data_IF_995462537891
#
_entry.id   IF_995462537891
#
_cell.length_a   1.000
_cell.length_b   1.000
_cell.length_c   1.000
_cell.angle_alpha   90.00
_cell.angle_beta   90.00
_cell.angle_gamma   90.00
#
_symmetry.space_group_name_H-M   'P 1'
#
loop_
_entity.id
_entity.type
_entity.pdbx_description
1 polymer ?
#
# COMPACT_ATOMS: atom_id res chain seq x y z
N UNK A 1 16.97 -29.70 5.88
CA UNK A 1 17.02 -28.07 6.12
C UNK A 1 15.84 -27.71 7.30
N UNK A 2 15.76 -27.15 8.51
CA UNK A 2 15.03 -26.99 9.15
C UNK A 2 13.87 -25.68 8.58
N UNK A 3 12.76 -26.20 8.36
CA UNK A 3 11.52 -25.49 7.78
C UNK A 3 11.35 -24.00 8.75
N UNK A 4 11.71 -23.26 8.96
CA UNK A 4 11.06 -21.97 8.92
C UNK A 4 10.74 -21.67 7.69
N UNK A 5 9.40 -21.18 7.40
CA UNK A 5 8.87 -20.72 6.70
C UNK A 5 9.24 -19.35 6.11
N UNK A 6 9.83 -19.44 5.13
CA UNK A 6 10.24 -18.51 4.46
C UNK A 6 8.69 -17.53 4.55
N UNK A 7 8.62 -16.60 4.70
CA UNK A 7 6.96 -15.83 4.14
C UNK A 7 7.48 -16.03 2.80
N UNK A 8 6.20 -15.95 1.87
CA UNK A 8 6.72 -15.68 0.33
C UNK A 8 6.63 -14.68 0.39
N UNK A 9 7.84 -14.39 -1.13
CA UNK A 9 8.33 -13.12 -1.30
C UNK A 9 7.23 -12.34 -2.11
N UNK A 10 5.76 -12.60 -1.92
CA UNK A 10 4.85 -11.60 -2.40
C UNK A 10 3.49 -11.20 -1.21
N UNK A 11 4.01 -12.18 -0.01
CA UNK A 11 3.26 -11.96 1.23
C UNK A 11 4.42 -10.66 2.03
N UNK A 12 5.99 -11.39 1.76
CA UNK A 12 6.76 -10.33 2.08
C UNK A 12 6.30 -8.73 1.44
N UNK A 13 6.21 -8.55 0.22
CA UNK A 13 6.01 -7.53 -0.71
C UNK A 13 4.62 -6.83 0.00
N UNK A 14 3.63 -7.54 -0.32
CA UNK A 14 2.66 -7.05 0.64
C UNK A 14 2.03 -6.40 1.53
N UNK A 15 3.22 -7.05 2.33
CA UNK A 15 3.36 -6.45 4.08
C UNK A 15 3.73 -4.83 4.22
N UNK A 16 4.92 -5.22 3.00
CA UNK A 16 5.74 -3.98 2.82
C UNK A 16 5.41 -2.34 2.06
N UNK A 17 3.98 -2.72 1.44
CA UNK A 17 3.26 -1.92 0.76
C UNK A 17 2.08 -1.34 1.79
N UNK A 18 1.82 -1.90 2.48
CA UNK A 18 0.66 -2.06 3.24
C UNK A 18 1.36 -0.70 4.82
N UNK A 19 2.87 -1.30 4.92
CA UNK A 19 3.63 -0.52 5.88
C UNK A 19 3.65 0.90 4.95
N UNK A 20 3.83 1.00 3.86
CA UNK A 20 4.55 2.49 2.87
C UNK A 20 3.18 3.06 2.84
N UNK A 21 1.57 2.35 2.57
CA UNK A 21 0.70 3.20 2.81
C UNK A 21 0.03 3.68 4.21
N UNK A 22 0.41 3.10 4.95
CA UNK A 22 0.16 3.88 6.45
C UNK A 22 1.14 4.81 6.42
N UNK A 23 2.36 4.99 6.48
CA UNK A 23 2.98 5.80 6.24
C UNK A 23 2.43 6.94 5.11
N UNK A 24 2.44 6.87 4.29
CA UNK A 24 2.01 8.25 3.81
C UNK A 24 0.33 8.82 3.73
N UNK A 25 -0.59 7.89 4.48
CA UNK A 25 -1.87 8.20 4.67
C UNK A 25 -1.64 9.35 6.35
N UNK A 26 -0.41 9.28 6.96
CA UNK A 26 0.08 9.70 8.08
C UNK A 26 0.64 11.08 7.72
N UNK A 27 1.32 10.89 6.50
CA UNK A 27 2.11 12.48 6.00
C UNK A 27 0.95 13.35 5.43
N UNK A 28 -0.29 12.69 4.84
CA UNK A 28 -1.28 13.00 3.94
C UNK A 28 -1.69 14.23 5.51
N UNK A 29 -2.05 13.45 6.23
CA UNK A 29 -2.71 13.74 7.82
C UNK A 29 -1.87 14.69 8.36
N UNK A 30 -0.77 14.68 8.65
CA UNK A 30 0.07 15.82 9.10
C UNK A 30 0.26 17.07 8.07
N UNK A 31 -0.12 17.32 6.94
CA UNK A 31 0.21 18.41 5.95
C UNK A 31 -1.31 18.79 5.56
N UNK A 32 -2.24 18.37 5.92
CA UNK A 32 -3.41 18.00 5.36
C UNK A 32 -3.93 19.83 5.52
N UNK A 33 -3.87 20.69 6.35
CA UNK A 33 -4.37 21.68 6.97
C UNK A 33 -3.04 22.61 6.09
N UNK A 34 -2.13 22.45 5.77
CA UNK A 34 -0.92 23.34 5.41
C UNK A 34 -1.21 24.02 4.09
N UNK A 35 -1.06 25.33 3.80
CA UNK A 35 -0.98 25.90 2.37
C UNK A 35 -0.22 25.39 1.20
N UNK A 36 0.35 24.55 0.94
CA UNK A 36 0.90 23.85 0.24
C UNK A 36 0.35 22.70 -0.40
N UNK A 37 -0.86 22.55 -1.33
CA UNK A 37 -1.57 21.79 -2.01
C UNK A 37 -0.43 20.90 -3.15
N UNK A 38 0.82 21.44 -3.37
CA UNK A 38 1.88 20.47 -4.16
C UNK A 38 2.17 19.54 -3.64
N UNK A 39 2.20 19.14 -2.36
CA UNK A 39 3.14 18.53 -1.40
C UNK A 39 2.28 17.38 -0.97
N UNK A 40 0.90 17.61 -0.79
CA UNK A 40 -0.53 16.52 -0.59
C UNK A 40 -0.44 16.00 -1.89
N UNK A 41 -0.05 16.65 -3.25
CA UNK A 41 -0.88 16.42 -4.38
C UNK A 41 0.27 15.08 -4.55
N UNK A 42 1.68 15.29 -4.12
CA UNK A 42 2.42 14.51 -4.38
C UNK A 42 2.25 12.98 -3.20
N UNK A 43 2.08 13.15 -1.91
CA UNK A 43 1.49 12.25 -1.72
C UNK A 43 0.14 11.12 -1.68
N UNK A 44 -0.78 11.78 -2.68
CA UNK A 44 -1.61 11.02 -3.28
C UNK A 44 -1.27 10.24 -4.13
N UNK A 45 -0.18 11.28 -5.27
CA UNK A 45 0.16 10.66 -6.22
C UNK A 45 1.20 9.11 -5.79
N UNK A 46 1.93 9.39 -5.07
CA UNK A 46 2.68 8.27 -4.13
C UNK A 46 1.36 6.95 -3.44
N UNK A 47 0.68 7.10 -2.95
CA UNK A 47 -0.53 6.64 -2.69
C UNK A 47 -0.87 5.70 -3.30
N UNK A 48 -1.24 6.37 -4.60
CA UNK A 48 -2.11 6.25 -6.03
C UNK A 48 -1.19 4.64 -6.17
N UNK A 49 0.30 5.06 -6.37
CA UNK A 49 1.50 3.53 -6.76
C UNK A 49 1.19 2.64 -6.08
N UNK A 50 1.26 2.90 -4.91
CA UNK A 50 1.05 1.44 -3.79
C UNK A 50 -0.12 0.85 -3.96
N UNK A 51 -1.30 1.60 -4.45
CA UNK A 51 -2.40 1.08 -4.32
C UNK A 51 -2.55 0.38 -5.83
N UNK A 52 -2.24 0.96 -6.51
CA UNK A 52 -2.25 0.36 -7.62
C UNK A 52 -1.04 -1.46 -7.65
N UNK A 53 0.27 -0.96 -7.28
CA UNK A 53 0.66 -2.40 -6.77
C UNK A 53 -0.02 -3.26 -6.01
N UNK A 54 -0.46 -2.66 -5.00
CA UNK A 54 -1.24 -3.50 -3.74
C UNK A 54 -2.46 -4.62 -5.04
N UNK A 55 -2.97 -3.78 -5.55
CA UNK A 55 -3.91 -4.66 -6.56
C UNK A 55 -3.46 -5.46 -7.42
N UNK A 56 -2.36 -5.83 -8.05
CA UNK A 56 -1.51 -6.40 -8.71
C UNK A 56 -1.25 -7.61 -7.87
N UNK A 57 -0.56 -7.37 -6.45
CA UNK A 57 -0.33 -8.47 -5.62
C UNK A 57 -1.46 -9.70 -4.83
N UNK A 58 -2.47 -8.66 -5.48
CA UNK A 58 -3.98 -9.03 -4.66
C UNK A 58 -4.48 -10.13 -5.94
N UNK A 59 -4.80 -10.32 -7.07
CA UNK A 59 -4.88 -10.83 -8.04
C UNK A 59 -3.88 -11.94 -8.12
N UNK A 60 -3.11 -12.06 -7.42
CA UNK A 60 -1.81 -13.79 -7.53
C UNK A 60 -2.49 -14.67 -6.04
N UNK A 61 -3.68 -13.85 -5.47
CA UNK A 61 -4.68 -14.64 -4.27
C UNK A 61 -5.82 -15.12 -5.14
N UNK A 62 -6.41 -14.79 -6.21
CA UNK A 62 -7.35 -14.73 -6.93
C UNK A 62 -8.28 -13.75 -6.20
N UNK A 63 -7.93 -12.43 -5.65
CA UNK A 63 -8.63 -11.31 -5.03
C UNK A 63 -8.47 -10.36 -5.96
N UNK A 64 -9.88 -9.49 -6.14
CA UNK A 64 -10.45 -8.48 -6.71
C UNK A 64 -10.75 -7.44 -5.35
N UNK A 65 -10.61 -6.52 -5.94
CA UNK A 65 -11.43 -4.99 -5.09
C UNK A 65 -12.59 -5.30 -4.71
N UNK A 66 -13.45 -6.23 -5.83
CA UNK A 66 -14.92 -6.36 -5.82
C UNK A 66 -15.11 -7.14 -4.20
N UNK A 67 -14.33 -8.00 -4.27
CA UNK A 67 -14.36 -9.20 -3.23
C UNK A 67 -14.02 -8.48 -1.91
N UNK A 68 -13.41 -7.46 -2.24
CA UNK A 68 -13.32 -6.62 -0.30
C UNK A 68 -14.55 -5.61 -0.44
N UNK A 69 -15.48 -4.89 -0.96
CA UNK A 69 -16.73 -4.35 -0.39
C UNK A 69 -17.68 -5.22 0.11
N UNK A 70 -17.23 -6.91 0.41
CA UNK A 70 -18.57 -7.56 1.11
C UNK A 70 -19.01 -7.24 2.44
#
# INVERSE_FOLDING_TARGET
MNEQELISEDIARMIDILEQIKDVNRMIELHQDDEDDLMIDQYKYRREKFLKELKELLQEFNISPADLAA
#
